data_IF_729145343905
#
_entry.id   IF_729145343905
#
_cell.length_a   1.000
_cell.length_b   1.000
_cell.length_c   1.000
_cell.angle_alpha   90.00
_cell.angle_beta   90.00
_cell.angle_gamma   90.00
#
_symmetry.space_group_name_H-M   'P 1'
#
loop_
_entity.id
_entity.type
_entity.pdbx_description
1 polymer ?
#
# COMPACT_ATOMS: atom_id res chain seq x y z
N UNK A 1 -9.16 -19.97 35.78
CA UNK A 1 -8.92 -18.58 35.88
C UNK A 1 -9.83 -18.20 34.84
N UNK A 2 -10.86 -17.42 34.89
CA UNK A 2 -11.67 -16.92 33.20
C UNK A 2 -10.81 -15.97 32.73
N UNK A 3 -10.58 -15.65 31.66
CA UNK A 3 -9.54 -14.85 30.75
C UNK A 3 -9.79 -13.96 29.21
N UNK A 4 -9.57 -13.19 28.94
CA UNK A 4 -9.39 -12.49 27.80
C UNK A 4 -8.77 -11.91 26.77
N UNK A 5 -7.09 -12.44 27.15
CA UNK A 5 -6.28 -12.12 26.90
C UNK A 5 -5.51 -12.93 25.57
N UNK A 6 -6.13 -14.09 25.59
CA UNK A 6 -6.64 -15.11 24.45
C UNK A 6 -7.80 -15.53 24.40
N UNK A 7 -8.51 -15.01 23.45
CA UNK A 7 -9.74 -15.08 22.72
C UNK A 7 -10.51 -16.57 22.50
N UNK A 8 -11.43 -17.25 22.52
CA UNK A 8 -11.58 -18.83 22.55
C UNK A 8 -11.70 -18.77 20.91
N UNK A 9 -11.41 -19.73 19.80
CA UNK A 9 -11.45 -19.85 18.66
C UNK A 9 -13.11 -19.54 18.36
N UNK A 10 -14.14 -19.63 18.87
CA UNK A 10 -15.74 -19.69 18.65
C UNK A 10 -15.39 -17.85 18.55
N UNK A 11 -14.65 -16.96 19.20
CA UNK A 11 -15.06 -15.80 18.89
C UNK A 11 -13.57 -14.99 19.10
N UNK A 12 -12.78 -15.10 17.65
CA UNK A 12 -11.93 -14.52 17.47
C UNK A 12 -11.75 -13.34 17.20
N UNK A 13 -10.76 -12.36 17.17
CA UNK A 13 -10.53 -10.63 16.92
C UNK A 13 -10.87 -10.37 15.69
N UNK A 14 -10.62 -11.69 15.06
CA UNK A 14 -10.61 -11.30 13.62
C UNK A 14 -11.16 -12.53 12.96
N UNK A 15 -11.58 -12.70 11.89
CA UNK A 15 -12.54 -14.31 10.98
C UNK A 15 -11.57 -14.41 10.31
N UNK A 16 -10.77 -15.70 9.90
CA UNK A 16 -10.09 -15.88 8.86
C UNK A 16 -8.61 -15.23 8.90
N UNK A 17 -7.76 -15.36 8.52
CA UNK A 17 -5.93 -15.13 8.66
C UNK A 17 -5.66 -13.60 8.95
N UNK A 18 -5.29 -13.36 9.90
CA UNK A 18 -4.54 -12.17 9.75
C UNK A 18 -3.64 -11.28 8.60
N UNK A 19 -3.25 -11.88 7.70
CA UNK A 19 -2.14 -11.86 6.73
C UNK A 19 -3.50 -12.25 5.60
N UNK A 20 -2.97 -11.61 4.44
CA UNK A 20 -3.39 -11.62 3.15
C UNK A 20 -1.93 -11.88 1.78
N UNK A 21 -2.40 -12.62 1.47
CA UNK A 21 -0.87 -12.49 0.29
C UNK A 21 -1.87 -11.93 -0.97
N UNK A 22 -1.35 -11.19 -1.96
CA UNK A 22 -1.99 -10.10 -3.00
C UNK A 22 -1.22 -10.68 -4.45
N UNK A 23 -1.54 -11.18 -5.18
CA UNK A 23 -1.36 -10.73 -6.44
C UNK A 23 -2.09 -10.38 -7.77
N UNK A 24 -1.42 -10.27 -9.05
CA UNK A 24 -2.02 -9.27 -10.03
C UNK A 24 -0.74 -8.31 -10.91
N UNK A 25 -1.22 -7.55 -11.57
CA UNK A 25 -0.23 -7.30 -12.15
C UNK A 25 0.75 -5.79 -11.63
N UNK A 26 0.15 -5.55 -10.99
CA UNK A 26 0.74 -4.53 -10.19
C UNK A 26 2.16 -5.60 -9.30
N UNK A 27 1.95 -6.66 -8.68
CA UNK A 27 2.14 -7.53 -8.04
C UNK A 27 2.50 -8.69 -8.40
N UNK A 28 3.20 -8.92 -9.66
CA UNK A 28 3.47 -10.27 -9.68
C UNK A 28 4.09 -11.62 -9.35
N UNK A 29 4.89 -10.92 -8.92
CA UNK A 29 5.52 -12.26 -7.59
C UNK A 29 4.74 -11.97 -5.74
N UNK A 30 3.90 -11.08 -5.85
CA UNK A 30 3.03 -11.00 -4.91
C UNK A 30 3.20 -10.07 -4.17
N UNK A 31 2.48 -9.75 -3.06
CA UNK A 31 2.53 -8.67 -2.16
C UNK A 31 1.75 -9.23 -0.87
N UNK A 32 1.86 -8.68 0.47
CA UNK A 32 1.09 -9.08 1.76
C UNK A 32 0.06 -7.78 2.37
N UNK A 33 -1.08 -7.78 3.35
CA UNK A 33 -1.72 -7.13 4.06
C UNK A 33 -1.91 -7.61 5.13
N UNK A 34 -1.85 -6.77 6.29
CA UNK A 34 -2.20 -7.16 7.08
C UNK A 34 -3.91 -6.54 7.84
N UNK A 35 -4.31 -7.69 6.89
CA UNK A 35 -6.09 -7.46 7.10
C UNK A 35 -6.71 -7.32 8.35
N UNK A 36 -6.19 -8.30 9.47
CA UNK A 36 -6.85 -8.07 10.73
C UNK A 36 -6.70 -6.01 11.56
N UNK A 37 -5.76 -5.53 10.92
CA UNK A 37 -5.87 -4.54 11.64
C UNK A 37 -6.26 -3.21 10.50
N UNK A 38 -5.97 -3.85 9.26
CA UNK A 38 -7.44 -2.71 8.30
C UNK A 38 -8.46 -2.63 8.32
N UNK A 39 -8.58 -1.23 7.72
CA UNK A 39 -9.98 -0.89 7.37
C UNK A 39 -11.19 -1.52 7.26
N UNK A 40 -12.37 -2.14 6.95
CA UNK A 40 -13.16 -3.31 6.96
C UNK A 40 -13.50 -2.54 5.54
N UNK A 41 -13.67 -0.78 5.34
CA UNK A 41 -15.09 -0.44 4.25
C UNK A 41 -13.49 -0.48 3.13
N UNK A 42 -12.06 -0.68 3.36
CA UNK A 42 -10.46 -0.27 2.55
C UNK A 42 -10.45 -1.92 1.54
N UNK A 43 -11.28 -2.95 2.30
CA UNK A 43 -10.29 -3.83 1.74
C UNK A 43 -11.05 -4.83 0.57
N UNK A 44 -11.89 -3.55 0.16
CA UNK A 44 -12.21 -3.16 -1.59
C UNK A 44 -12.00 -2.09 -1.70
N UNK A 45 -11.41 -1.28 -2.76
CA UNK A 45 -10.99 -0.12 -3.04
C UNK A 45 -10.43 0.08 -4.13
N UNK A 46 -10.91 1.55 -5.15
CA UNK A 46 -10.16 1.74 -6.51
C UNK A 46 -9.59 3.11 -6.51
N UNK A 47 -8.81 3.53 -6.37
CA UNK A 47 -8.68 4.97 -6.16
C UNK A 47 -7.49 5.22 -7.38
N UNK A 48 -7.12 6.65 -7.30
CA UNK A 48 -6.06 7.48 -8.08
C UNK A 48 -4.62 7.04 -7.36
N UNK A 49 -3.64 7.11 -7.94
CA UNK A 49 -2.30 6.83 -7.27
C UNK A 49 -1.56 8.35 -7.33
N UNK A 50 -1.35 8.15 -5.98
CA UNK A 50 -0.38 9.39 -5.42
C UNK A 50 1.33 9.50 -5.62
N UNK A 51 1.96 9.13 -6.11
CA UNK A 51 3.25 8.60 -6.34
C UNK A 51 4.37 9.76 -5.60
N UNK A 52 5.25 8.54 -4.60
CA UNK A 52 6.25 9.07 -3.61
C UNK A 52 7.74 8.27 -4.69
N UNK A 53 8.67 8.92 -4.89
CA UNK A 53 9.92 8.58 -5.63
C UNK A 53 10.76 7.59 -4.64
N UNK A 54 10.69 8.43 -3.69
CA UNK A 54 11.82 7.91 -2.55
C UNK A 54 11.44 7.99 -1.61
N UNK A 55 12.13 7.96 -0.28
CA UNK A 55 12.28 8.51 1.24
C UNK A 55 11.99 9.87 1.32
N UNK A 56 13.54 10.73 0.60
CA UNK A 56 13.26 12.28 0.66
C UNK A 56 11.99 12.70 -0.36
N UNK A 57 11.52 12.33 -1.19
CA UNK A 57 10.75 13.00 -2.15
C UNK A 57 9.30 12.54 -1.22
N UNK A 58 8.78 11.34 -0.56
CA UNK A 58 8.06 11.45 1.09
C UNK A 58 8.09 12.41 1.41
N UNK A 59 9.49 12.60 2.06
CA UNK A 59 9.13 13.45 3.21
C UNK A 59 9.02 15.25 2.90
N UNK A 60 9.58 15.60 1.49
CA UNK A 60 9.59 16.88 0.92
C UNK A 60 8.12 17.22 0.63
N UNK A 61 6.92 15.92 0.39
CA UNK A 61 6.04 16.07 -0.47
C UNK A 61 4.50 16.09 0.42
N UNK A 62 4.74 15.37 1.51
CA UNK A 62 3.23 13.97 1.73
C UNK A 62 2.71 15.47 2.43
N UNK A 63 3.22 16.33 3.13
CA UNK A 63 2.69 17.08 4.05
C UNK A 63 2.42 19.00 3.14
N UNK A 64 2.98 18.85 1.87
CA UNK A 64 2.89 20.36 1.08
C UNK A 64 1.65 20.63 0.52
N UNK A 65 1.02 21.44 1.64
CA UNK A 65 -0.30 21.92 1.31
C UNK A 65 -0.95 22.18 -0.43
N UNK A 66 0.51 22.31 -1.48
CA UNK A 66 0.31 21.60 -2.75
C UNK A 66 -0.21 20.78 -3.04
N UNK A 67 0.05 19.41 -2.58
CA UNK A 67 0.29 18.04 -2.76
C UNK A 67 -1.52 18.04 -3.38
N UNK A 68 -1.53 17.46 -4.47
CA UNK A 68 -2.94 17.08 -4.78
C UNK A 68 -3.26 15.83 -4.24
N UNK A 69 -4.27 15.56 -3.08
CA UNK A 69 -4.59 14.32 -2.64
C UNK A 69 -5.87 14.50 -1.85
N UNK A 70 -6.98 13.36 -2.47
CA UNK A 70 -7.65 13.38 -1.61
C UNK A 70 -8.12 11.92 -1.00
N UNK A 71 -9.22 11.82 0.08
CA UNK A 71 -8.79 10.28 0.77
C UNK A 71 -9.34 9.21 0.52
N UNK A 72 -9.92 9.46 -0.55
CA UNK A 72 -10.07 8.05 -1.43
C UNK A 72 -9.13 7.82 -2.84
N UNK A 73 -7.60 8.30 -2.76
CA UNK A 73 -6.29 8.23 -3.13
C UNK A 73 -5.51 7.45 -2.49
N UNK A 74 -4.49 6.64 -3.45
CA UNK A 74 -3.39 5.58 -3.29
C UNK A 74 -2.69 6.51 -2.90
N UNK A 75 -1.86 6.29 -1.80
CA UNK A 75 -0.51 6.65 -1.76
C UNK A 75 0.75 5.57 -2.35
N UNK A 76 1.24 5.91 -3.81
CA UNK A 76 2.30 4.64 -3.77
C UNK A 76 3.72 5.44 -2.97
N UNK A 77 4.60 4.62 -2.60
CA UNK A 77 5.79 4.40 -2.05
C UNK A 77 6.89 3.73 -3.41
N UNK A 78 7.38 4.20 -3.91
CA UNK A 78 8.89 2.91 -4.78
C UNK A 78 10.26 3.49 -4.45
N UNK A 79 10.73 2.15 -5.04
CA UNK A 79 12.41 2.47 -4.20
C UNK A 79 12.55 2.39 -2.90
N UNK A 80 11.42 1.55 -1.73
CA UNK A 80 11.74 1.13 -0.63
C UNK A 80 12.01 0.37 -0.57
N UNK A 81 11.91 -0.77 -1.37
CA UNK A 81 12.92 -1.98 -1.40
C UNK A 81 13.80 -2.12 -0.70
N UNK A 82 14.35 -3.59 -0.74
CA UNK A 82 15.81 -4.26 -0.53
C UNK A 82 17.14 -3.36 -1.34
N UNK A 83 16.97 -3.48 -2.61
CA UNK A 83 17.93 -2.67 -3.16
C UNK A 83 17.65 -1.29 -3.62
N UNK A 84 16.61 -0.38 -3.64
CA UNK A 84 15.95 1.01 -3.69
C UNK A 84 16.22 1.73 -3.11
N UNK A 85 15.80 1.37 -1.33
CA UNK A 85 16.33 1.92 -0.38
C UNK A 85 17.27 2.34 0.58
N UNK A 86 18.19 0.61 -0.07
CA UNK A 86 18.58 -0.34 0.40
C UNK A 86 17.92 -0.97 1.70
N UNK A 87 18.15 -2.39 2.14
CA UNK A 87 17.73 -3.05 3.42
C UNK A 87 16.56 -3.51 3.45
N UNK A 88 15.33 -2.24 2.84
CA UNK A 88 13.71 -2.16 2.88
C UNK A 88 13.07 -2.15 4.21
N UNK A 89 13.78 -0.17 4.12
CA UNK A 89 13.29 -0.42 5.94
C UNK A 89 12.14 -0.26 5.57
N UNK A 90 11.49 0.61 6.85
CA UNK A 90 10.14 0.15 7.67
C UNK A 90 9.13 1.23 7.29
N UNK A 91 9.40 1.95 6.26
CA UNK A 91 8.87 2.99 5.51
C UNK A 91 7.38 3.20 4.83
N UNK A 92 6.90 1.64 4.65
CA UNK A 92 5.65 1.37 4.06
C UNK A 92 4.44 1.87 4.75
N UNK A 93 4.63 2.20 6.58
CA UNK A 93 3.44 2.86 7.22
C UNK A 93 4.21 4.42 6.37
N UNK A 94 3.11 4.63 5.63
CA UNK A 94 2.99 6.28 5.11
C UNK A 94 2.36 6.61 5.63
N UNK A 95 2.34 8.33 6.70
CA UNK A 95 1.94 8.85 7.30
C UNK A 95 0.87 9.14 6.14
N UNK A 96 -0.66 9.25 6.94
CA UNK A 96 -1.87 9.86 6.37
C UNK A 96 -1.34 11.80 6.09
N UNK A 97 -1.40 12.36 4.75
CA UNK A 97 -1.30 13.79 4.84
C UNK A 97 -1.56 14.84 5.85
N UNK A 98 -0.71 15.76 6.59
CA UNK A 98 -1.39 16.43 7.57
C UNK A 98 -3.05 16.95 7.20
N UNK A 99 -3.17 17.23 6.19
CA UNK A 99 -4.40 18.43 5.75
C UNK A 99 -5.60 17.55 6.27
N UNK A 100 -5.03 15.67 5.36
CA UNK A 100 -6.32 15.45 5.67
C UNK A 100 -6.16 14.13 6.72
N UNK A 101 -5.57 14.23 7.61
CA UNK A 101 -5.56 13.80 9.06
C UNK A 101 -6.39 14.94 10.00
N UNK A 102 -6.01 16.22 9.53
CA UNK A 102 -6.84 17.33 10.13
C UNK A 102 -7.67 17.63 9.78
N UNK A 103 -8.32 16.80 8.50
CA UNK A 103 -9.91 16.63 7.99
C UNK A 103 -10.32 15.57 8.74
N UNK A 104 -10.14 14.65 9.62
CA UNK A 104 -10.67 13.61 9.99
C UNK A 104 -10.40 12.44 8.97
N UNK A 105 -9.47 12.22 8.13
CA UNK A 105 -9.21 11.27 7.74
C UNK A 105 -8.05 9.87 8.58
N UNK A 106 -8.68 8.67 9.08
CA UNK A 106 -7.60 7.96 10.28
C UNK A 106 -6.82 7.08 9.31
N UNK A 107 -7.87 6.34 8.10
CA UNK A 107 -6.73 5.49 6.98
C UNK A 107 -7.17 5.66 5.47
N UNK A 108 -6.15 5.28 4.82
CA UNK A 108 -6.62 5.16 3.28
C UNK A 108 -5.53 3.95 3.12
N UNK A 109 -5.99 3.53 1.57
CA UNK A 109 -4.82 2.89 0.83
C UNK A 109 -3.80 3.19 0.70
N UNK A 110 -2.12 2.38 1.10
CA UNK A 110 -0.94 2.84 1.06
C UNK A 110 -0.50 1.50 0.52
N UNK A 111 0.26 1.78 -0.37
CA UNK A 111 1.00 1.31 -1.07
C UNK A 111 2.53 0.68 -1.23
N UNK A 112 3.37 0.08 -0.76
CA UNK A 112 5.01 -0.18 -1.25
C UNK A 112 5.51 -1.31 -1.66
N UNK A 113 6.62 -1.36 -1.89
CA UNK A 113 7.30 -2.16 -1.95
C UNK A 113 8.74 -2.74 -0.37
N UNK A 114 8.17 -1.60 0.36
CA UNK A 114 8.68 -1.61 1.74
C UNK A 114 8.22 -2.73 2.87
N UNK A 115 8.46 -2.37 3.90
CA UNK A 115 8.04 -3.05 5.40
C UNK A 115 7.46 -1.91 6.08
N UNK A 116 6.70 -2.52 7.06
CA UNK A 116 6.37 -1.35 8.13
C UNK A 116 6.73 -2.17 9.35
N UNK A 117 6.86 -1.75 10.09
CA UNK A 117 6.46 -1.80 11.92
C UNK A 117 5.24 -2.91 12.55
N UNK A 118 5.57 -4.09 12.86
CA UNK A 118 4.73 -4.52 13.61
C UNK A 118 3.42 -4.53 13.97
N UNK A 119 3.77 -3.22 14.92
CA UNK A 119 3.02 -2.78 15.47
C UNK A 119 1.92 -1.80 14.87
N UNK A 120 2.18 -1.70 13.81
CA UNK A 120 1.38 -0.99 12.70
C UNK A 120 -0.09 -1.14 12.27
N UNK A 121 -0.96 -0.16 11.86
CA UNK A 121 -2.42 -0.89 11.49
C UNK A 121 -2.77 0.06 10.63
N UNK A 122 -3.72 0.15 9.78
CA UNK A 122 -4.21 0.29 8.21
C UNK A 122 -4.12 -0.37 7.33
N UNK A 123 -4.82 0.12 6.24
CA UNK A 123 -4.79 -0.39 5.18
C UNK A 123 -4.03 -0.52 4.34
N UNK A 124 -2.73 -1.33 4.25
CA UNK A 124 -1.34 -0.94 4.43
C UNK A 124 -1.33 -2.23 3.02
N UNK A 125 -0.54 -2.21 2.01
CA UNK A 125 -0.08 -3.25 1.26
C UNK A 125 1.22 -3.12 1.05
N UNK A 126 2.40 -4.11 1.40
CA UNK A 126 3.48 -4.39 1.62
C UNK A 126 4.54 -5.19 1.11
N UNK A 127 5.27 -5.11 0.41
CA UNK A 127 6.44 -6.09 -0.61
C UNK A 127 6.22 -6.58 -1.71
N UNK A 128 5.66 -5.44 -2.36
CA UNK A 128 5.34 -5.34 -4.06
C UNK A 128 6.43 -6.06 -4.43
N UNK A 129 6.43 -7.31 -4.95
CA UNK A 129 7.49 -8.02 -5.52
C UNK A 129 7.32 -8.00 -7.23
N UNK A 130 8.12 -7.90 -7.97
CA UNK A 130 9.72 -7.60 -7.57
C UNK A 130 9.48 -6.32 -7.33
N UNK A 131 10.31 -5.40 -6.57
CA UNK A 131 10.44 -4.13 -6.03
C UNK A 131 10.42 -3.20 -7.35
N UNK A 132 10.52 -2.07 -7.40
CA UNK A 132 10.44 -0.73 -8.41
C UNK A 132 11.83 -0.49 -8.71
N UNK A 133 13.37 -1.17 -8.01
CA UNK A 133 14.46 -0.59 -7.98
C UNK A 133 14.99 -1.48 -8.85
N UNK A 134 14.19 -2.85 -9.44
CA UNK A 134 14.78 -3.53 -9.86
C UNK A 134 13.81 -3.62 -11.55
N UNK A 135 12.84 -2.70 -11.89
CA UNK A 135 12.33 -2.72 -12.52
C UNK A 135 10.60 -3.58 -12.68
N UNK A 136 10.19 -3.85 -11.09
CA UNK A 136 8.91 -4.43 -11.18
C UNK A 136 8.07 -2.96 -11.26
N UNK A 137 6.71 -3.88 -12.10
CA UNK A 137 5.38 -2.98 -11.74
C UNK A 137 5.36 -1.93 -11.27
N UNK A 138 5.67 -1.79 -9.87
CA UNK A 138 5.58 -0.26 -9.07
C UNK A 138 6.57 0.35 -9.79
N UNK A 139 7.38 0.54 -10.58
CA UNK A 139 8.02 1.32 -11.02
C UNK A 139 7.67 2.28 -11.80
N UNK A 140 6.78 1.88 -12.45
CA UNK A 140 5.71 2.07 -13.73
C UNK A 140 4.35 2.79 -13.66
N UNK A 141 4.26 3.02 -12.24
CA UNK A 141 2.39 3.55 -11.47
C UNK A 141 2.96 5.29 -11.86
N UNK A 142 2.59 5.93 -12.49
CA UNK A 142 2.58 7.38 -12.29
C UNK A 142 1.56 8.07 -11.58
N UNK A 143 1.40 9.28 -11.14
CA UNK A 143 0.36 10.15 -10.93
C UNK A 143 -0.69 10.23 -11.53
N UNK A 144 -2.05 10.03 -10.96
CA UNK A 144 -3.18 9.99 -11.77
C UNK A 144 -3.74 8.44 -12.34
N UNK A 145 -3.17 7.46 -12.25
CA UNK A 145 -2.98 6.00 -12.60
C UNK A 145 -4.20 5.23 -11.97
N UNK A 146 -5.13 4.23 -12.28
CA UNK A 146 -6.01 3.94 -11.08
C UNK A 146 -5.73 2.53 -11.14
N UNK A 147 -5.77 2.39 -9.39
CA UNK A 147 -5.17 1.20 -8.94
C UNK A 147 -6.53 0.21 -8.12
N UNK A 148 -6.53 -0.92 -8.51
CA UNK A 148 -7.27 -1.73 -7.52
C UNK A 148 -6.89 -2.33 -6.64
N UNK A 149 -7.88 -2.63 -5.41
CA UNK A 149 -7.47 -3.49 -4.36
C UNK A 149 -8.76 -4.42 -4.17
N UNK A 150 -8.78 -5.83 -4.28
CA UNK A 150 -9.46 -6.48 -3.43
C UNK A 150 -8.88 -7.92 -2.89
N UNK A 151 -9.10 -7.34 -1.41
CA UNK A 151 -8.23 -8.69 -0.14
C UNK A 151 -9.14 -9.70 -0.33
N UNK A 152 -10.24 -9.38 -0.33
CA UNK A 152 -11.19 -10.80 -0.59
C UNK A 152 -10.80 -11.80 -1.88
N UNK A 153 -10.59 -11.20 -2.90
CA UNK A 153 -9.85 -11.98 -4.54
C UNK A 153 -8.73 -12.49 -3.92
N UNK A 154 -7.96 -11.50 -3.22
CA UNK A 154 -6.58 -11.35 -3.25
C UNK A 154 -5.69 -10.87 -4.23
N UNK A 155 -6.08 -9.99 -4.78
CA UNK A 155 -5.94 -9.10 -6.14
C UNK A 155 -5.20 -7.77 -5.56
N UNK A 156 -4.24 -7.20 -6.62
CA UNK A 156 -4.23 -5.86 -6.92
C UNK A 156 -3.68 -5.92 -8.04
N UNK A 157 -4.10 -4.47 -8.66
CA UNK A 157 -4.31 -4.52 -9.66
C UNK A 157 -3.86 -2.96 -10.21
N UNK A 158 -2.91 -2.99 -11.24
CA UNK A 158 -2.51 -1.29 -11.97
C UNK A 158 -3.35 -1.27 -13.44
N UNK A 159 -4.42 -0.81 -13.58
CA UNK A 159 -5.56 -0.44 -14.15
C UNK A 159 -5.05 0.27 -15.30
N UNK A 160 -4.07 0.11 -16.11
CA UNK A 160 -3.48 1.11 -17.13
C UNK A 160 -3.59 -0.24 -18.34
N UNK A 161 -3.62 0.39 -19.23
CA UNK A 161 -3.29 -0.43 -20.28
C UNK A 161 -2.22 -1.15 -21.04
N UNK A 162 -1.74 -2.20 -20.78
CA UNK A 162 -0.25 -2.82 -21.54
C UNK A 162 0.32 -1.75 -22.25
N UNK A 163 -0.31 -1.38 -23.51
CA UNK A 163 -0.08 -0.58 -24.34
C UNK A 163 1.10 0.36 -23.66
N UNK A 164 0.43 1.43 -22.68
CA UNK A 164 1.19 2.55 -22.02
C UNK A 164 2.00 2.05 -21.40
N UNK A 165 1.31 1.15 -20.22
CA UNK A 165 2.64 0.03 -19.57
C UNK A 165 3.87 -0.49 -20.58
N UNK A 166 3.54 -0.77 -21.66
CA UNK A 166 4.99 -1.07 -22.41
C UNK A 166 5.83 0.19 -23.11
N UNK A 167 5.14 1.45 -22.59
CA UNK A 167 6.06 2.50 -23.57
C UNK A 167 7.05 2.53 -22.01
N UNK A 168 6.07 3.01 -21.02
CA UNK A 168 6.74 3.43 -19.89
C UNK A 168 8.08 2.15 -19.40
N UNK A 169 8.02 1.13 -19.86
CA UNK A 169 9.14 0.17 -19.46
C UNK A 169 10.33 0.31 -20.73
N UNK A 170 10.13 1.05 -21.62
CA UNK A 170 11.43 1.60 -22.73
C UNK A 170 11.82 2.90 -22.45
N UNK A 171 11.66 3.87 -21.39
CA UNK A 171 12.04 5.05 -21.43
C UNK A 171 12.81 4.68 -19.61
#
# INVERSE_FOLDING_TARGET
>A
WPQDVVRPLAEPIHQGGGIRVLGGNLAPNGAIIKQAAATASLLKHAGRAVVFDSLRDLAERIDSPDLDVAPDDILVLRNAGPKGAPGMPEAGYIPIPKKLAAAGVKDMVRISDARMSGTAFGTIVLHISPEAAVGGPLALVEDGDQISLDVAAGRIELLVREATLAERRAN
#
